data_IF_499103701485
#
_entry.id   IF_499103701485
#
_cell.length_a   1.000
_cell.length_b   1.000
_cell.length_c   1.000
_cell.angle_alpha   90.00
_cell.angle_beta   90.00
_cell.angle_gamma   90.00
#
_symmetry.space_group_name_H-M   'P 1'
#
loop_
_entity.id
_entity.type
_entity.pdbx_description
1 polymer ?
#
# COMPACT_ATOMS: atom_id res chain seq x y z
N UNK A 1 6.69 12.95 -7.31
CA UNK A 1 5.27 12.14 -7.16
C UNK A 1 4.78 13.17 -6.19
N UNK A 2 3.63 13.79 -6.35
CA UNK A 2 3.17 14.80 -5.29
C UNK A 2 2.09 13.39 -4.30
N UNK A 3 2.57 14.25 -2.95
CA UNK A 3 2.07 13.26 -1.73
C UNK A 3 0.53 12.37 -1.96
N UNK A 4 -0.18 12.95 -2.62
CA UNK A 4 -1.63 12.89 -3.20
C UNK A 4 -1.35 10.86 -4.02
N UNK A 5 -0.45 11.03 -4.93
CA UNK A 5 -0.42 9.99 -5.67
C UNK A 5 -0.28 8.68 -4.65
N UNK A 6 0.76 8.80 -3.41
CA UNK A 6 1.23 8.07 -2.51
C UNK A 6 -0.01 7.84 -2.05
N UNK A 7 -0.86 8.41 -1.34
CA UNK A 7 -1.66 8.38 -0.57
C UNK A 7 -3.35 7.47 -1.65
N UNK A 8 -2.93 7.57 -2.91
CA UNK A 8 -3.95 7.40 -3.61
C UNK A 8 -3.43 5.68 -4.22
N UNK A 9 -1.97 5.13 -4.34
CA UNK A 9 -1.92 4.32 -3.88
C UNK A 9 -2.02 3.13 -2.79
N UNK A 10 -1.83 3.88 -1.82
CA UNK A 10 -2.17 2.75 -0.33
C UNK A 10 -4.04 2.95 -0.20
N UNK A 11 -4.86 3.72 -1.03
CA UNK A 11 -6.19 3.64 -1.19
C UNK A 11 -6.26 2.59 -1.77
N UNK A 12 -5.94 2.72 -2.78
CA UNK A 12 -6.21 0.98 -3.76
C UNK A 12 -5.83 -0.03 -3.18
N UNK A 13 -4.48 -0.45 -2.58
CA UNK A 13 -4.04 -1.38 -1.78
C UNK A 13 -4.86 -1.77 -0.30
N UNK A 14 -5.20 -1.00 0.13
CA UNK A 14 -6.52 -1.36 1.44
C UNK A 14 -7.97 -1.98 0.95
N UNK A 15 -8.28 -0.95 -0.72
CA UNK A 15 -9.51 -1.27 -1.38
C UNK A 15 -9.37 -3.30 -1.82
N UNK A 16 -7.96 -3.36 -2.24
CA UNK A 16 -7.91 -4.70 -3.20
C UNK A 16 -7.39 -5.98 -1.34
N UNK A 17 -7.33 -5.49 0.07
CA UNK A 17 -7.54 -5.76 0.60
C UNK A 17 -9.08 -6.16 1.31
N UNK A 18 -9.26 -5.30 1.22
CA UNK A 18 -11.19 -5.31 1.78
C UNK A 18 -11.75 -6.12 0.48
N UNK A 19 -11.47 -6.47 -0.40
CA UNK A 19 -12.42 -7.08 -1.40
C UNK A 19 -11.71 -8.40 -1.49
N UNK A 20 -10.38 -9.01 -1.00
CA UNK A 20 -9.52 -10.41 -0.48
C UNK A 20 -10.74 -10.85 0.19
N UNK A 21 -11.40 -12.23 -0.15
CA UNK A 21 -11.92 -13.40 0.78
C UNK A 21 -11.41 -13.72 1.94
N UNK A 22 -11.96 -12.65 2.71
CA UNK A 22 -11.55 -13.18 4.10
C UNK A 22 -11.29 -14.86 4.45
N UNK A 23 -10.16 -15.39 5.12
CA UNK A 23 -9.93 -17.00 5.27
C UNK A 23 -10.92 -17.73 5.66
N UNK A 24 -11.19 -18.30 5.01
CA UNK A 24 -12.57 -19.49 5.00
C UNK A 24 -11.91 -20.67 4.16
N UNK A 25 -13.02 -21.53 3.42
CA UNK A 25 -12.83 -22.69 2.83
C UNK A 25 -12.11 -22.88 1.26
N UNK A 26 -12.37 -21.80 0.86
CA UNK A 26 -11.13 -20.94 -0.21
C UNK A 26 -10.00 -20.42 0.12
N UNK A 27 -9.57 -20.06 1.33
CA UNK A 27 -8.75 -18.88 1.73
C UNK A 27 -7.07 -19.20 1.51
N UNK A 28 -6.89 -20.54 0.62
CA UNK A 28 -5.38 -19.98 -0.02
C UNK A 28 -5.52 -19.73 -1.65
N UNK A 29 -6.75 -19.57 -2.26
CA UNK A 29 -6.89 -19.15 -3.50
C UNK A 29 -6.98 -17.74 -3.05
N UNK A 30 -7.25 -16.75 -1.62
CA UNK A 30 -7.34 -15.61 -1.83
C UNK A 30 -5.90 -14.77 -1.26
N UNK A 31 -5.12 -15.93 -0.74
CA UNK A 31 -3.51 -15.23 -0.34
C UNK A 31 -3.08 -14.38 -1.16
N UNK A 32 -2.74 -14.94 -1.99
CA UNK A 32 -2.11 -13.92 -3.67
C UNK A 32 -2.98 -12.34 -4.02
N UNK A 33 -3.43 -12.49 -3.92
CA UNK A 33 -4.83 -10.96 -3.85
C UNK A 33 -4.45 -10.22 -2.65
N UNK A 34 -4.39 -10.87 -1.02
CA UNK A 34 -3.81 -10.52 0.13
C UNK A 34 -2.55 -9.84 0.18
N UNK A 35 -1.71 -10.44 -0.68
CA UNK A 35 -0.20 -10.41 -0.92
C UNK A 35 -0.04 -9.67 -1.57
N UNK A 36 -0.52 -9.41 -2.44
CA UNK A 36 -0.37 -8.06 -3.89
C UNK A 36 -0.67 -6.94 -3.06
N UNK A 37 -1.96 -6.65 -2.76
CA UNK A 37 -2.35 -5.48 -1.43
C UNK A 37 -1.80 -5.06 -0.77
N UNK A 38 -1.05 -6.31 0.02
CA UNK A 38 -0.07 -5.24 1.11
C UNK A 38 0.96 -5.19 0.78
N UNK A 39 1.57 -5.88 -0.49
CA UNK A 39 2.72 -5.08 -1.34
C UNK A 39 2.62 -3.91 -1.88
N UNK A 40 1.44 -3.26 -2.37
CA UNK A 40 0.68 -2.19 -3.22
C UNK A 40 1.08 -1.07 -1.41
N UNK A 41 0.45 -1.34 0.09
CA UNK A 41 0.76 -0.49 0.43
C UNK A 41 1.74 -0.26 1.30
N UNK A 42 2.85 -1.67 1.21
CA UNK A 42 4.08 -1.01 1.45
C UNK A 42 5.09 -0.25 0.84
N UNK A 43 4.47 0.11 -0.75
CA UNK A 43 5.23 0.45 -1.79
C UNK A 43 5.07 1.96 -1.59
N UNK A 44 3.81 2.22 -1.06
CA UNK A 44 2.79 3.62 -0.92
C UNK A 44 3.57 4.19 0.43
N UNK A 45 3.64 3.07 1.25
CA UNK A 45 4.59 3.69 2.42
C UNK A 45 5.51 4.09 2.55
N UNK A 46 6.70 3.10 1.94
CA UNK A 46 8.30 3.64 1.64
C UNK A 46 8.20 5.02 0.83
N UNK A 47 7.57 5.58 -0.05
CA UNK A 47 7.00 5.85 -1.21
C UNK A 47 7.20 7.36 -0.07
N UNK A 48 6.35 7.66 0.57
CA UNK A 48 5.86 8.53 1.68
C UNK A 48 7.03 9.13 2.66
N UNK A 49 7.86 7.93 3.05
CA UNK A 49 8.40 7.77 4.27
C UNK A 49 9.60 8.50 3.45
N UNK A 50 10.12 7.71 2.30
CA UNK A 50 11.54 8.57 1.02
C UNK A 50 11.19 10.03 1.30
N UNK A 51 9.91 10.61 0.97
CA UNK A 51 9.46 11.62 0.77
C UNK A 51 10.03 12.70 1.89
N UNK A 52 8.74 12.30 2.65
CA UNK A 52 8.81 12.95 3.71
C UNK A 52 10.52 13.34 4.27
N UNK A 53 11.58 12.37 4.34
CA UNK A 53 13.09 12.35 4.67
C UNK A 53 13.39 13.39 3.88
N UNK A 54 13.24 13.31 2.73
CA UNK A 54 13.90 14.41 1.23
C UNK A 54 13.69 15.36 1.77
N UNK A 55 12.18 16.10 1.94
CA UNK A 55 11.59 17.40 2.52
C UNK A 55 12.22 17.62 3.66
N UNK A 56 12.42 16.89 4.83
CA UNK A 56 12.93 17.47 5.66
C UNK A 56 14.48 17.84 5.79
N UNK A 57 14.88 17.41 4.77
CA UNK A 57 16.41 16.76 4.36
C UNK A 57 16.90 18.53 3.76
N UNK A 58 15.58 18.86 2.80
CA UNK A 58 15.93 20.06 1.84
C UNK A 58 15.29 21.68 2.86
N UNK A 59 15.34 21.13 4.18
CA UNK A 59 14.32 21.90 4.71
C UNK A 59 15.79 22.32 5.96
N UNK A 60 16.83 21.95 5.65
CA UNK A 60 18.10 21.74 6.69
C UNK A 60 18.88 22.41 5.68
#
# INVERSE_FOLDING_TARGET
MKIVNALFIISIGLIIIMFSPSYGKDGMASVPLLVTGLAVVLIGCVFIVLKIRKDKKEKN
#
